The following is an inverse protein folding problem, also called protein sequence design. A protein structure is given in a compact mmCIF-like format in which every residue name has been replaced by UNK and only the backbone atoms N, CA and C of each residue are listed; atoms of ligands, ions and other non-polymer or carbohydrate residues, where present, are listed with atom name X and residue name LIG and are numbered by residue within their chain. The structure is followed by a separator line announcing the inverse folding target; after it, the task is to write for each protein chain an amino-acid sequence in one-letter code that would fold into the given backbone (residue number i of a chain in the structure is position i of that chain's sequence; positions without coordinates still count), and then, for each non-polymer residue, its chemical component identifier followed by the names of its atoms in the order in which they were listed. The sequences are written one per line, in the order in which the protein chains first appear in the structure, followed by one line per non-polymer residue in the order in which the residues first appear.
data_IF_458724715434
#
_entry.id   IF_458724715434
#
_cell.length_a   1.000
_cell.length_b   1.000
_cell.length_c   1.000
_cell.angle_alpha   90.00
_cell.angle_beta   90.00
_cell.angle_gamma   90.00
#
_symmetry.space_group_name_H-M   'P 1'
#
loop_
_entity.id
_entity.type
_entity.pdbx_description
1 polymer ?
#
# COMPACT_ATOMS: atom_id res chain seq x y z
N UNK A 1 -9.60 12.99 -24.37
CA UNK A 1 -10.08 12.58 -22.79
C UNK A 1 -8.43 12.75 -22.07
N UNK A 2 -8.75 14.10 -20.89
CA UNK A 2 -7.72 13.89 -20.43
C UNK A 2 -7.35 12.82 -19.43
N UNK A 3 -5.90 12.03 -19.50
CA UNK A 3 -5.29 11.37 -17.99
C UNK A 3 -5.47 12.09 -16.88
N UNK A 4 -6.58 11.55 -16.18
CA UNK A 4 -6.84 12.07 -14.50
C UNK A 4 -5.27 11.74 -14.05
N UNK A 5 -4.33 12.52 -13.69
CA UNK A 5 -2.82 12.05 -13.16
C UNK A 5 -3.62 11.59 -11.27
N UNK A 6 -2.27 10.76 -11.30
CA UNK A 6 -2.67 10.00 -9.61
C UNK A 6 -1.84 10.97 -8.43
N UNK A 7 -2.83 11.61 -7.55
CA UNK A 7 -2.47 12.34 -6.43
C UNK A 7 -1.82 11.50 -5.60
N UNK A 8 -1.07 11.48 -4.64
CA UNK A 8 0.07 10.49 -3.95
C UNK A 8 -1.03 11.00 -2.54
N UNK A 9 -1.65 11.61 -2.18
CA UNK A 9 -2.37 12.45 -1.03
C UNK A 9 -3.99 12.14 -1.32
N UNK A 10 -4.39 11.90 -2.48
CA UNK A 10 -5.79 11.74 -2.21
C UNK A 10 -6.26 10.16 -2.11
N UNK A 11 -7.69 10.28 -2.35
CA UNK A 11 -7.96 9.06 -2.49
C UNK A 11 -6.94 7.47 -2.87
N UNK A 12 -6.49 7.97 -3.79
CA UNK A 12 -4.94 7.01 -4.43
C UNK A 12 -4.37 6.29 -3.38
N UNK A 13 -4.10 7.22 -2.41
CA UNK A 13 -3.38 7.05 -1.57
C UNK A 13 -3.85 5.89 -0.40
N UNK A 14 -4.66 5.63 -0.50
CA UNK A 14 -6.14 4.65 0.46
C UNK A 14 -6.24 3.41 -0.27
N UNK A 15 -6.10 3.50 -1.74
CA UNK A 15 -6.33 2.68 -3.02
C UNK A 15 -4.80 1.84 -2.62
N UNK A 16 -3.59 2.69 -2.56
CA UNK A 16 -2.34 1.91 -2.64
C UNK A 16 -2.33 1.23 -1.14
N UNK A 17 -2.54 1.73 -0.10
CA UNK A 17 -3.20 1.20 1.49
C UNK A 17 -2.96 -0.14 1.40
N UNK A 18 -4.75 0.08 0.62
CA UNK A 18 -5.03 -1.13 0.08
C UNK A 18 -5.10 -2.52 -0.28
N UNK A 19 -3.88 -1.93 -1.39
CA UNK A 19 -3.49 -3.42 -2.51
C UNK A 19 -2.74 -3.65 -1.18
N UNK A 20 -1.17 -3.54 -0.59
CA UNK A 20 -0.57 -4.11 0.35
C UNK A 20 -1.03 -4.39 1.48
N UNK A 21 -2.89 -4.65 1.80
CA UNK A 21 -3.59 -5.54 2.42
C UNK A 21 -3.66 -6.65 1.65
N UNK A 22 -4.20 -6.26 0.42
CA UNK A 22 -4.52 -7.63 -0.24
C UNK A 22 -3.18 -8.33 -0.57
N UNK A 23 -1.98 -8.23 -0.73
CA UNK A 23 -1.19 -8.35 -1.36
C UNK A 23 -0.82 -9.88 0.63
N UNK A 24 -0.95 -8.92 1.49
CA UNK A 24 -0.97 -9.78 2.52
C UNK A 24 -1.72 -11.09 2.70
N UNK A 25 -3.01 -11.01 1.95
CA UNK A 25 -3.96 -12.08 1.55
C UNK A 25 -3.94 -12.94 0.49
N UNK A 26 -2.82 -12.71 -0.31
CA UNK A 26 -2.63 -13.29 -1.63
C UNK A 26 -1.49 -14.77 -1.43
N UNK A 27 -1.94 -15.78 -1.47
CA UNK A 27 -0.99 -17.33 -1.09
C UNK A 27 -0.02 -17.13 -2.86
N UNK A 28 0.05 -16.35 -3.40
CA UNK A 28 0.56 -16.27 -4.21
C UNK A 28 1.68 -15.74 -4.33
N UNK A 29 1.53 -14.50 -3.70
CA UNK A 29 2.49 -13.46 -2.73
C UNK A 29 3.42 -13.97 -1.59
N UNK A 30 2.63 -14.75 -1.01
CA UNK A 30 3.55 -15.25 0.01
C UNK A 30 4.24 -16.41 -0.31
N UNK A 31 3.75 -17.10 -1.54
CA UNK A 31 5.08 -18.02 -2.04
C UNK A 31 6.04 -17.23 -2.31
N UNK A 32 6.06 -16.16 -3.41
CA UNK A 32 7.49 -15.49 -3.36
C UNK A 32 7.82 -15.09 -2.00
N UNK A 33 7.47 -14.53 -1.01
CA UNK A 33 8.11 -14.36 0.34
C UNK A 33 8.98 -15.54 0.31
N UNK A 34 8.47 -16.82 0.96
CA UNK A 34 9.24 -18.53 1.04
C UNK A 34 10.42 -18.38 -0.18
N UNK A 35 10.11 -18.25 -1.09
CA UNK A 35 10.98 -18.49 -2.43
C UNK A 35 12.05 -17.75 -1.75
N UNK A 36 12.28 -16.36 -1.58
CA UNK A 36 13.13 -15.32 -1.33
C UNK A 36 13.99 -15.50 -0.20
N UNK A 37 13.26 -16.05 0.79
CA UNK A 37 13.67 -16.17 2.25
C UNK A 37 14.40 -17.60 2.21
N UNK A 38 14.42 -18.57 1.54
CA UNK A 38 14.75 -19.69 0.99
C UNK A 38 14.04 -20.61 2.47
N UNK A 39 13.08 -20.59 3.19
CA UNK A 39 12.12 -21.28 3.72
C UNK A 39 11.57 -22.23 2.92
N UNK A 40 11.55 -23.48 3.44
CA UNK A 40 10.79 -24.48 2.74
C UNK A 40 9.36 -24.27 2.47
N UNK A 41 8.62 -24.71 1.72
CA UNK A 41 7.51 -24.51 1.89
C UNK A 41 6.50 -25.89 1.49
N UNK A 42 5.56 -26.25 1.86
CA UNK A 42 4.91 -27.95 2.02
C UNK A 42 3.56 -27.47 0.82
N UNK A 43 4.23 -28.50 -0.13
CA UNK A 43 3.40 -28.10 -1.41
C UNK A 43 3.83 -27.37 -2.65
N UNK A 44 4.35 -28.52 -3.68
CA UNK A 44 5.03 -27.79 -4.54
C UNK A 44 4.84 -27.38 -5.88
N UNK A 45 3.61 -26.65 -5.64
CA UNK A 45 3.29 -25.87 -7.06
C UNK A 45 3.62 -24.51 -6.66
N UNK A 46 4.11 -23.54 -7.45
CA UNK A 46 4.40 -22.38 -7.99
C UNK A 46 2.92 -21.74 -8.82
N UNK A 47 2.48 -20.63 -8.91
CA UNK A 47 1.90 -20.23 -10.01
C UNK A 47 2.69 -20.45 -11.33
N UNK A 48 1.84 -20.95 -12.11
CA UNK A 48 2.57 -20.89 -13.72
C UNK A 48 3.13 -19.81 -13.93
N UNK A 49 2.68 -18.59 -13.86
CA UNK A 49 3.75 -17.00 -14.22
C UNK A 49 4.17 -16.37 -12.68
N UNK A 50 4.48 -17.42 -11.86
CA UNK A 50 5.14 -17.16 -10.56
C UNK A 50 6.43 -15.80 -10.48
N UNK A 51 6.80 -15.71 -12.04
CA UNK A 51 7.95 -14.80 -12.33
C UNK A 51 7.31 -13.17 -12.25
N UNK A 52 5.90 -12.85 -12.92
CA UNK A 52 4.98 -12.01 -12.82
C UNK A 52 5.45 -11.76 -10.95
N UNK A 53 4.81 -12.55 -10.09
CA UNK A 53 4.56 -12.21 -8.86
C UNK A 53 5.96 -12.09 -8.24
N UNK A 54 6.90 -12.69 -8.56
CA UNK A 54 8.34 -12.72 -8.14
C UNK A 54 8.57 -10.83 -8.49
N UNK A 55 8.28 -10.31 -9.14
CA UNK A 55 8.69 -8.97 -9.54
C UNK A 55 7.64 -8.06 -8.94
N UNK A 56 6.39 -8.25 -8.22
CA UNK A 56 6.04 -7.75 -7.30
C UNK A 56 6.41 -7.95 -5.73
N UNK A 57 6.77 -8.96 -5.52
CA UNK A 57 7.18 -9.08 -4.58
C UNK A 57 8.83 -8.48 -4.14
N UNK A 58 9.39 -8.65 -5.39
CA UNK A 58 10.85 -7.68 -5.45
C UNK A 58 10.20 -6.20 -5.22
N UNK A 59 9.77 -6.02 -5.27
CA UNK A 59 9.30 -4.27 -5.33
C UNK A 59 8.65 -3.73 -4.32
N UNK A 60 7.66 -4.65 -4.09
CA UNK A 60 6.89 -4.40 -2.65
C UNK A 60 7.66 -4.52 -1.25
N UNK A 61 8.53 -5.69 -1.63
CA UNK A 61 9.16 -6.56 -0.34
C UNK A 61 8.20 -7.05 0.78
N UNK A 62 8.53 -7.59 1.79
CA UNK A 62 7.95 -7.99 2.74
C UNK A 62 6.60 -7.06 3.27
N UNK A 63 5.66 -7.53 3.14
CA UNK A 63 4.29 -6.24 3.25
C UNK A 63 4.06 -6.79 4.77
N UNK A 64 4.16 -7.83 5.47
CA UNK A 64 3.82 -8.86 6.44
C UNK A 64 4.08 -7.90 7.82
N UNK A 65 5.42 -7.79 7.75
CA UNK A 65 6.27 -7.60 9.31
C UNK A 65 6.03 -5.96 9.52
N UNK A 66 5.81 -5.06 8.90
CA UNK A 66 5.53 -3.75 8.85
C UNK A 66 4.76 -3.30 9.17
N UNK A 67 4.03 -2.40 9.73
CA UNK A 67 2.82 -1.62 9.80
C UNK A 67 2.45 -1.03 8.61
N UNK A 68 1.31 -0.91 8.06
CA UNK A 68 0.88 -0.33 6.28
C UNK A 68 1.44 0.87 6.33
N UNK A 69 1.36 1.81 7.08
CA UNK A 69 2.02 3.14 7.50
C UNK A 69 3.25 3.11 6.80
N UNK A 70 3.99 2.42 7.75
CA UNK A 70 5.59 2.51 7.20
C UNK A 70 5.93 1.46 6.29
N UNK A 71 5.04 0.23 5.47
CA UNK A 71 5.50 0.05 4.74
C UNK A 71 5.35 1.15 3.27
N UNK A 72 3.80 1.61 3.32
CA UNK A 72 3.45 2.77 2.43
C UNK A 72 4.80 4.33 2.31
N UNK A 73 5.00 4.42 3.17
CA UNK A 73 5.96 5.08 3.56
C UNK A 73 7.46 5.16 2.85
N UNK A 74 7.99 3.90 3.23
CA UNK A 74 9.63 3.56 2.77
C UNK A 74 9.98 2.75 1.67
N UNK A 75 8.55 2.04 1.38
CA UNK A 75 8.84 0.75 0.03
C UNK A 75 7.85 1.32 -1.02
N UNK A 76 6.82 1.62 -0.68
CA UNK A 76 5.39 1.17 -1.43
C UNK A 76 5.65 2.99 -2.70
N UNK A 77 5.39 4.27 -1.84
CA UNK A 77 5.49 5.81 -2.61
C UNK A 77 6.33 5.68 -3.80
N UNK A 78 7.54 4.94 -3.99
CA UNK A 78 8.45 4.95 -5.29
C UNK A 78 8.47 3.96 -5.95
N UNK A 79 7.43 2.59 -5.65
CA UNK A 79 6.95 2.16 -6.72
C UNK A 79 5.91 2.88 -7.55
N UNK A 80 4.55 3.46 -6.76
CA UNK A 80 3.53 3.86 -7.55
C UNK A 80 3.89 5.54 -8.77
N UNK A 81 5.17 5.63 -8.23
CA UNK A 81 5.56 7.13 -8.48
C UNK A 81 4.89 8.02 -9.67
N UNK A 82 3.95 8.92 -9.34
CA UNK A 82 3.99 10.56 -10.02
C UNK A 82 3.57 11.20 -8.92
N UNK A 83 4.41 12.19 -8.55
CA UNK A 83 3.62 13.01 -7.97
C UNK A 83 2.85 14.21 -8.81
N UNK A 84 2.10 15.25 -9.20
CA UNK A 84 1.72 16.20 -9.43
C UNK A 84 2.79 17.22 -9.24
N UNK A 85 3.44 17.32 -8.21
CA UNK A 85 4.50 18.46 -7.69
C UNK A 85 5.94 17.83 -8.39
N UNK A 86 6.19 18.41 -9.32
CA UNK A 86 7.24 18.44 -9.72
C UNK A 86 8.67 18.68 -8.36
N UNK A 87 9.55 17.75 -8.22
CA UNK A 87 10.23 18.05 -6.95
C UNK A 87 10.99 19.69 -7.57
N UNK A 88 10.97 20.80 -6.43
CA UNK A 88 11.12 22.40 -6.75
C UNK A 88 12.42 22.29 -5.52
N UNK A 89 13.28 23.43 -5.76
CA UNK A 89 14.13 23.52 -4.73
C UNK A 89 13.19 24.61 -3.54
N UNK A 90 12.99 24.06 -2.64
CA UNK A 90 12.10 24.77 -1.35
C UNK A 90 13.10 25.29 -0.24
N UNK A 91 12.93 26.54 -0.31
CA UNK A 91 13.61 27.10 0.72
C UNK A 91 13.34 26.70 2.65
N UNK A 92 14.19 26.57 2.83
CA UNK A 92 13.96 25.65 4.63
C UNK A 92 14.40 26.63 5.57
N UNK A 93 14.81 28.40 4.94
CA UNK A 93 15.33 28.95 6.00
C UNK A 93 16.34 30.02 5.86
N UNK A 94 16.40 31.61 6.40
CA UNK A 94 17.56 32.08 6.39
C UNK A 94 18.25 32.37 7.59
N UNK A 95 19.91 31.94 7.89
CA UNK A 95 20.39 32.10 9.27
C UNK A 95 20.99 33.73 9.03
N UNK A 96 20.76 34.74 9.94
CA UNK A 96 21.22 35.75 10.20
C UNK A 96 22.58 35.91 11.11
N UNK A 97 23.60 36.57 10.78
CA UNK A 97 24.39 36.75 12.17
C UNK A 97 23.98 37.49 13.57
N UNK A 98 22.76 38.06 13.43
CA UNK A 98 22.08 39.18 14.76
C UNK A 98 21.14 38.36 15.53
N UNK A 99 20.60 37.07 14.91
CA UNK A 99 19.62 36.36 15.42
C UNK A 99 20.22 35.72 16.59
N UNK A 100 20.01 36.10 17.86
CA UNK A 100 20.50 35.84 18.97
C UNK A 100 20.00 34.55 19.68
N UNK A 101 18.22 34.38 19.52
CA UNK A 101 17.97 33.66 20.21
C UNK A 101 16.93 32.21 19.64
N UNK A 102 16.75 32.24 18.64
CA UNK A 102 15.86 31.38 17.97
C UNK A 102 15.83 30.58 16.29
N UNK A 103 17.58 30.75 16.38
CA UNK A 103 17.92 30.33 14.76
C UNK A 103 17.82 28.71 14.43
N UNK A 104 17.85 27.83 15.57
CA UNK A 104 17.59 26.30 16.07
C UNK A 104 15.72 25.96 15.53
N UNK A 105 15.32 26.75 16.20
CA UNK A 105 13.85 26.22 17.11
C UNK A 105 13.39 26.63 15.15
N UNK A 106 13.35 27.39 14.27
CA UNK A 106 13.09 27.84 13.37
C UNK A 106 12.90 26.98 12.34
N UNK A 107 14.32 26.72 11.84
CA UNK A 107 15.50 25.64 10.66
C UNK A 107 14.56 24.46 11.03
N UNK A 108 14.52 24.22 12.55
CA UNK A 108 13.96 22.80 12.99
C UNK A 108 12.27 22.84 12.65
N UNK A 109 11.64 23.46 12.85
CA UNK A 109 10.08 23.73 11.85
C UNK A 109 10.17 23.36 10.48
N UNK A 110 10.27 24.35 10.06
CA UNK A 110 10.77 24.63 8.77
C UNK A 110 11.43 23.22 8.02
N UNK A 111 11.80 22.54 8.10
CA UNK A 111 13.01 21.41 7.96
C UNK A 111 11.89 20.00 8.21
N UNK A 112 10.98 20.40 9.90
CA UNK A 112 10.31 19.30 10.00
C UNK A 112 8.65 19.19 8.92
N UNK A 113 8.30 20.78 8.43
CA UNK A 113 6.99 20.63 7.88
C UNK A 113 7.48 20.73 6.86
N UNK A 114 8.26 20.41 5.77
CA UNK A 114 9.06 20.17 4.61
C UNK A 114 9.04 18.77 4.79
N UNK A 115 9.49 17.75 5.27
CA UNK A 115 9.70 16.57 5.54
C UNK A 115 8.25 15.94 5.82
N UNK A 116 7.36 16.57 6.42
CA UNK A 116 5.92 15.95 7.13
C UNK A 116 5.05 16.23 5.92
N UNK A 117 5.69 16.99 4.79
CA UNK A 117 4.33 17.60 3.84
C UNK A 117 5.22 17.27 2.44
N UNK A 118 5.99 18.76 1.93
CA UNK A 118 5.54 18.62 1.24
C UNK A 118 7.10 17.25 0.54
N UNK A 119 7.99 17.19 1.17
CA UNK A 119 8.96 15.85 0.62
C UNK A 119 7.82 14.53 0.41
N UNK A 120 7.24 14.64 1.28
CA UNK A 120 6.01 13.05 1.02
C UNK A 120 5.56 13.22 -0.16
N UNK A 121 4.73 14.11 -0.05
CA UNK A 121 4.10 15.11 -1.55
C UNK A 121 4.98 14.24 -2.85
N UNK A 122 6.43 15.26 -2.72
CA UNK A 122 7.18 14.52 -4.22
C UNK A 122 7.67 13.45 -4.49
N UNK A 123 6.47 12.14 -3.52
CA UNK A 123 7.75 10.93 -3.62
C UNK A 123 8.85 11.10 -2.87
N UNK A 124 9.55 11.56 -2.12
CA UNK A 124 10.58 11.38 -1.47
C UNK A 124 12.23 11.62 -1.57
N UNK A 125 12.38 12.71 -2.88
CA UNK A 125 13.35 12.42 -3.48
C UNK A 125 14.15 13.00 -2.86
N UNK A 126 15.45 12.31 -3.16
CA UNK A 126 17.24 12.44 -2.40
C UNK A 126 17.42 13.80 -2.79
N UNK A 127 17.30 14.18 -1.86
CA UNK A 127 16.87 15.98 -1.15
C UNK A 127 18.23 16.47 -0.84
N UNK A 128 19.36 17.77 -1.23
CA UNK A 128 20.57 17.86 -0.10
C UNK A 128 19.91 19.09 0.53
N UNK A 129 20.37 19.09 1.85
CA UNK A 129 20.17 20.11 2.81
C UNK A 129 21.48 20.84 2.90
N UNK A 130 21.62 22.21 2.56
CA UNK A 130 23.27 22.93 2.43
C UNK A 130 22.88 24.07 3.05
N UNK A 131 23.97 24.63 3.50
CA UNK A 131 24.18 25.94 3.54
C UNK A 131 24.38 26.96 2.20
N UNK A 132 23.61 27.92 2.02
CA UNK A 132 24.02 28.39 1.10
C UNK A 132 24.27 29.75 1.58
N UNK A 133 25.76 30.33 1.88
CA UNK A 133 26.50 31.95 2.18
C UNK A 133 25.57 33.23 0.44
N UNK A 134 24.80 34.22 1.30
CA UNK A 134 24.38 34.99 0.48
C UNK A 134 25.34 35.92 -0.24
N UNK A 135 26.96 35.80 0.35
CA UNK A 135 28.01 36.86 0.14
C UNK A 135 29.17 36.56 -1.11
N UNK A 136 28.57 34.90 -1.47
CA UNK A 136 29.95 34.42 -2.60
C UNK A 136 29.12 34.82 -3.83
N UNK A 137 29.89 35.00 -5.24
CA UNK A 137 29.62 35.37 -6.47
C UNK A 137 28.66 33.98 -7.07
N UNK A 138 27.41 34.37 -7.42
CA UNK A 138 26.66 32.87 -8.12
C UNK A 138 26.95 32.35 -8.68
N UNK A 139 27.80 32.44 -9.59
CA UNK A 139 29.19 31.78 -10.31
C UNK A 139 29.31 30.15 -9.57
N UNK A 140 29.90 31.11 -8.68
CA UNK A 140 30.85 29.66 -7.58
C UNK A 140 30.19 29.19 -6.48
N UNK A 141 28.55 29.87 -5.81
CA UNK A 141 27.79 28.63 -5.56
C UNK A 141 27.22 27.64 -6.78
N UNK A 142 26.70 28.09 -7.68
CA UNK A 142 26.24 27.16 -8.71
C UNK A 142 27.40 26.31 -8.84
N UNK A 143 28.28 26.62 -8.60
CA UNK A 143 29.44 25.31 -9.17
C UNK A 143 29.66 24.26 -8.37
N UNK A 144 29.40 24.98 -6.52
CA UNK A 144 29.33 24.08 -5.98
C UNK A 144 27.68 23.42 -5.36
N UNK A 145 26.89 23.36 -5.68
CA UNK A 145 25.99 23.20 -5.76
C UNK A 145 25.56 21.80 -6.68
N UNK A 146 26.34 21.88 -7.85
CA UNK A 146 26.25 21.25 -9.31
C UNK A 146 27.16 19.89 -8.99
N UNK A 147 28.47 20.32 -8.16
CA UNK A 147 29.73 19.26 -7.73
C UNK A 147 28.74 18.38 -6.67
N UNK A 148 28.08 18.91 -5.56
CA UNK A 148 27.58 18.06 -4.60
C UNK A 148 25.96 17.48 -5.29
N UNK A 149 24.99 18.21 -6.29
CA UNK A 149 24.31 16.84 -6.78
C UNK A 149 24.74 15.93 -7.37
N UNK A 150 25.82 16.15 -8.50
CA UNK A 150 26.84 15.03 -9.43
C UNK A 150 27.14 14.27 -8.30
N UNK A 151 27.86 14.23 -7.53
CA UNK A 151 28.42 13.33 -6.18
C UNK A 151 27.58 12.35 -5.59
N UNK A 152 26.11 12.98 -5.45
CA UNK A 152 25.24 12.28 -4.66
C UNK A 152 24.82 11.47 -5.90
N UNK A 153 24.43 12.14 -7.01
CA UNK A 153 23.75 11.48 -8.33
C UNK A 153 24.95 10.01 -8.42
N UNK A 154 25.81 10.29 -8.71
CA UNK A 154 26.78 8.81 -9.03
C UNK A 154 27.06 7.85 -7.74
N UNK A 155 26.49 8.22 -6.35
CA UNK A 155 26.34 7.70 -5.36
C UNK A 155 25.12 6.59 -5.23
N UNK A 156 23.91 7.47 -6.09
CA UNK A 156 22.44 6.94 -5.54
C UNK A 156 22.72 5.51 -7.44
N UNK A 157 23.52 5.90 -8.05
CA UNK A 157 23.40 5.37 -9.03
C UNK A 157 24.15 3.73 -9.33
N UNK A 158 25.18 3.91 -8.29
CA UNK A 158 25.82 3.06 -7.71
C UNK A 158 25.26 1.83 -6.54
N UNK A 159 24.42 2.70 -5.99
CA UNK A 159 23.25 1.78 -5.27
C UNK A 159 21.92 1.17 -5.66
N UNK A 160 21.96 1.42 -6.65
CA UNK A 160 20.53 1.57 -7.46
C UNK A 160 19.17 2.14 -7.20
N UNK A 161 19.31 2.91 -6.03
CA UNK A 161 18.06 3.75 -6.16
C UNK A 161 18.18 4.66 -6.56
N UNK A 162 17.64 4.15 -7.66
CA UNK A 162 17.19 5.24 -9.17
C UNK A 162 15.50 5.95 -8.16
N UNK A 163 15.89 7.28 -7.54
CA UNK A 163 14.78 7.84 -6.60
C UNK A 163 13.98 9.04 -7.80
N UNK A 164 14.05 8.76 -8.92
CA UNK A 164 13.43 9.84 -10.16
C UNK A 164 12.89 9.11 -11.22
N UNK A 165 12.50 7.88 -10.59
CA UNK A 165 11.59 6.96 -12.36
C UNK A 165 10.56 7.81 -12.62
N UNK A 166 10.07 8.37 -13.31
CA UNK A 166 9.52 9.10 -14.19
C UNK A 166 8.06 8.70 -14.71
N UNK A 167 8.30 7.05 -14.24
CA UNK A 167 7.22 6.77 -14.67
C UNK A 167 7.19 5.58 -13.43
N UNK A 168 5.69 5.36 -12.83
CA UNK A 168 4.95 4.14 -11.98
C UNK A 168 5.15 2.88 -12.16
N UNK A 169 6.15 2.25 -11.76
CA UNK A 169 6.19 0.69 -11.92
C UNK A 169 5.04 -0.03 -12.12
N UNK A 170 4.06 0.95 -11.41
CA UNK A 170 2.80 -0.49 -10.52
C UNK A 170 1.87 1.15 -10.89
N UNK A 171 0.98 0.69 -11.29
CA UNK A 171 -0.69 1.98 -11.32
C UNK A 171 -1.72 1.11 -10.67
N UNK A 172 -2.91 1.76 -10.81
CA UNK A 172 -4.35 1.36 -10.20
C UNK A 172 -4.71 0.93 -11.72
N UNK A 173 -5.52 -0.40 -11.47
CA UNK A 173 -6.28 -0.32 -12.75
C UNK A 173 -7.53 -0.18 -12.52
N UNK A 174 -7.71 0.98 -12.92
CA UNK A 174 -9.51 1.84 -12.04
C UNK A 174 -10.52 0.92 -13.18
N UNK A 175 -11.43 0.40 -12.49
CA UNK A 175 -12.47 0.03 -12.95
C UNK A 175 -13.76 1.17 -12.25
N UNK A 176 -14.36 1.81 -13.35
CA UNK A 176 -15.87 2.29 -12.89
C UNK A 176 -16.97 1.71 -11.20
N UNK A 177 -16.25 0.37 -11.50
CA UNK A 177 -17.19 -0.75 -10.87
C UNK A 177 -17.10 -1.19 -9.40
N UNK A 178 -15.37 -0.60 -9.03
CA UNK A 178 -14.76 -1.17 -7.83
C UNK A 178 -15.71 0.47 -6.51
N UNK A 179 -15.89 0.04 -5.57
CA UNK A 179 -15.77 1.14 -4.75
C UNK A 179 -14.28 0.54 -3.22
N UNK A 180 -14.07 1.49 -2.80
CA UNK A 180 -13.27 1.23 -1.64
C UNK A 180 -13.80 0.52 -0.76
N UNK A 181 -15.03 1.06 -0.54
CA UNK A 181 -15.68 0.29 0.94
C UNK A 181 -16.28 -1.05 0.42
N UNK A 182 -16.29 -1.62 -0.93
CA UNK A 182 -16.81 -2.65 -1.15
C UNK A 182 -15.86 -3.87 -0.76
N UNK A 183 -14.46 -3.20 -1.15
CA UNK A 183 -13.25 -4.47 -1.43
C UNK A 183 -12.77 -3.96 0.18
N UNK A 184 -13.13 -2.92 1.27
CA UNK A 184 -12.71 -3.46 2.33
C UNK A 184 -13.44 -4.38 3.17
N UNK A 185 -14.97 -3.79 2.77
CA UNK A 185 -16.16 -5.30 3.19
C UNK A 185 -15.55 -7.32 2.67
N UNK A 186 -14.89 -6.92 1.29
CA UNK A 186 -14.61 -8.27 0.72
C UNK A 186 -13.49 -8.79 1.25
N UNK A 187 -12.04 -7.95 1.80
CA UNK A 187 -10.90 -7.85 2.42
C UNK A 187 -11.47 -8.82 4.31
N UNK A 188 -11.83 -7.62 4.90
CA UNK A 188 -13.13 -8.05 6.28
C UNK A 188 -13.57 -9.85 6.63
N UNK A 189 -14.01 -9.75 5.19
CA UNK A 189 -14.54 -11.19 5.04
C UNK A 189 -13.05 -11.91 4.86
N UNK A 190 -12.71 -12.22 4.03
CA UNK A 190 -11.63 -13.05 4.46
C UNK A 190 -10.90 -13.02 5.56
N UNK A 191 -10.66 -12.06 6.02
CA UNK A 191 -10.00 -12.11 7.31
C UNK A 191 -10.97 -12.27 8.51
N UNK A 192 -11.87 -12.50 8.63
CA UNK A 192 -13.29 -13.02 9.84
C UNK A 192 -12.96 -14.37 9.53
N UNK A 193 -13.41 -14.81 8.12
CA UNK A 193 -13.80 -16.30 7.98
C UNK A 193 -12.32 -16.75 8.08
N UNK A 194 -11.04 -16.64 8.21
CA UNK A 194 -9.43 -16.98 8.03
C UNK A 194 -9.55 -17.08 10.27
N UNK A 195 -10.03 -16.16 10.92
CA UNK A 195 -10.03 -15.91 12.38
C UNK A 195 -10.88 -17.00 12.44
N UNK A 196 -12.05 -17.48 12.15
CA UNK A 196 -13.12 -18.01 12.49
C UNK A 196 -13.82 -19.11 11.76
N UNK A 197 -12.37 -20.18 11.37
CA UNK A 197 -12.44 -21.17 9.94
C UNK A 197 -14.01 -21.59 10.14
N UNK A 198 -14.73 -22.51 11.88
CA UNK A 198 -15.84 -22.57 11.89
C UNK A 198 -17.16 -21.88 11.93
N UNK A 199 -17.70 -20.61 11.55
CA UNK A 199 -18.20 -19.96 11.38
C UNK A 199 -18.78 -20.27 10.34
N UNK A 200 -20.06 -20.43 10.37
CA UNK A 200 -21.22 -20.18 8.61
C UNK A 200 -21.17 -19.41 7.70
N UNK A 201 -21.24 -19.36 6.49
CA UNK A 201 -20.99 -18.15 5.74
C UNK A 201 -21.78 -17.02 6.58
N UNK A 202 -23.00 -17.30 6.94
CA UNK A 202 -24.01 -16.34 6.98
C UNK A 202 -23.34 -15.70 8.41
N UNK A 203 -22.48 -16.12 9.29
CA UNK A 203 -22.52 -15.58 10.60
C UNK A 203 -21.22 -14.46 9.75
N UNK A 204 -20.34 -15.56 9.17
CA UNK A 204 -19.37 -14.32 8.61
C UNK A 204 -19.73 -13.24 7.97
N UNK A 205 -20.63 -13.25 6.98
CA UNK A 205 -21.56 -12.26 6.14
C UNK A 205 -21.94 -10.75 7.19
N UNK A 206 -22.92 -11.51 8.37
CA UNK A 206 -23.21 -10.42 8.85
C UNK A 206 -21.77 -10.40 9.56
N UNK A 207 -21.04 -10.62 10.67
CA UNK A 207 -20.03 -9.91 11.17
C UNK A 207 -19.03 -9.13 10.25
N UNK A 208 -18.46 -9.58 9.28
CA UNK A 208 -18.15 -8.43 8.34
C UNK A 208 -18.92 -7.31 8.18
N UNK A 209 -20.26 -7.16 8.04
CA UNK A 209 -20.95 -6.05 7.97
C UNK A 209 -21.03 -5.79 6.15
N UNK A 210 -21.53 -7.25 5.57
CA UNK A 210 -21.29 -7.02 4.18
C UNK A 210 -22.60 -6.54 3.79
N UNK A 211 -23.89 -6.59 4.13
CA UNK A 211 -25.30 -6.05 4.04
C UNK A 211 -25.44 -4.70 4.86
N UNK A 212 -25.93 -3.59 4.47
CA UNK A 212 -26.59 -2.54 5.26
C UNK A 212 -27.95 -3.23 6.21
N UNK A 213 -28.67 -3.87 5.06
CA UNK A 213 -30.10 -4.38 5.09
C UNK A 213 -29.33 -5.68 5.90
N UNK A 214 -29.05 -6.03 6.10
CA UNK A 214 -29.08 -7.49 7.20
C UNK A 214 -28.10 -6.81 8.79
N UNK A 215 -27.29 -5.81 8.25
CA UNK A 215 -26.63 -5.13 9.54
C UNK A 215 -26.84 -5.78 11.15
N UNK A 216 -28.45 -5.53 11.18
CA UNK A 216 -29.03 -6.35 12.68
C UNK A 216 -29.38 -7.61 13.03
N UNK A 217 -29.16 -8.43 11.89
CA UNK A 217 -28.84 -9.88 12.03
C UNK A 217 -27.96 -10.41 13.24
N UNK A 218 -28.07 -10.70 14.28
CA UNK A 218 -26.94 -11.35 15.48
C UNK A 218 -26.49 -12.52 14.74
N UNK A 219 -24.75 -12.64 14.40
CA UNK A 219 -24.17 -13.77 14.05
C UNK A 219 -24.79 -14.85 14.71
N UNK A 220 -25.29 -14.52 16.48
CA UNK A 220 -25.51 -15.36 17.18
C UNK A 220 -26.52 -16.32 17.50
N UNK A 221 -27.13 -15.51 16.42
CA UNK A 221 -29.16 -15.82 16.85
C UNK A 221 -29.47 -17.53 15.80
N UNK A 222 -30.26 -18.07 17.15
CA UNK A 222 -30.59 -19.09 16.66
C UNK A 222 -31.60 -19.42 15.15
N UNK A 223 -31.81 -20.65 14.54
CA UNK A 223 -32.59 -20.52 12.99
C UNK A 223 -33.63 -20.50 13.58
N UNK A 224 -34.52 -19.29 12.94
CA UNK A 224 -36.04 -19.24 12.68
C UNK A 224 -36.67 -19.10 11.47
N UNK A 225 -38.10 -19.01 11.53
CA UNK A 225 -38.81 -19.03 10.08
C UNK A 225 -38.42 -17.31 9.69
N UNK A 226 -38.35 -16.23 10.50
CA UNK A 226 -37.88 -14.84 10.40
C UNK A 226 -36.80 -14.37 9.59
N UNK A 227 -35.83 -15.37 10.32
CA UNK A 227 -34.21 -15.09 9.82
C UNK A 227 -33.97 -15.62 8.64
N UNK A 228 -34.36 -17.16 8.08
CA UNK A 228 -34.29 -18.10 6.99
C UNK A 228 -33.86 -17.16 5.41
N UNK A 229 -34.45 -16.12 5.71
CA UNK A 229 -34.34 -15.42 4.21
C UNK A 229 -33.30 -14.53 4.20
N UNK A 230 -32.71 -13.91 5.46
CA UNK A 230 -31.95 -12.85 5.56
C UNK A 230 -30.33 -14.09 5.70
N UNK A 231 -30.18 -15.23 6.13
CA UNK A 231 -29.07 -15.85 6.34
C UNK A 231 -28.74 -16.50 5.01
N UNK A 232 -29.81 -17.03 4.33
CA UNK A 232 -29.85 -17.53 3.17
C UNK A 232 -28.95 -16.44 2.38
N UNK A 233 -29.89 -15.33 1.84
CA UNK A 233 -29.16 -14.19 1.09
C UNK A 233 -27.78 -13.64 1.76
N UNK A 234 -27.39 -13.72 3.06
CA UNK A 234 -25.92 -13.33 3.33
C UNK A 234 -25.22 -14.66 3.35
N UNK A 235 -25.59 -15.75 3.32
CA UNK A 235 -24.75 -16.57 2.98
C UNK A 235 -24.11 -17.07 1.01
N UNK A 236 -25.00 -16.46 0.35
CA UNK A 236 -24.62 -16.46 -1.36
C UNK A 236 -23.57 -14.80 -1.38
N UNK A 237 -24.07 -13.65 -0.24
CA UNK A 237 -23.18 -12.41 -0.85
C UNK A 237 -21.78 -13.14 0.15
N UNK A 238 -21.55 -13.58 0.80
CA UNK A 238 -20.40 -14.03 1.45
C UNK A 238 -19.36 -14.74 0.56
N UNK A 239 -20.10 -15.77 0.07
CA UNK A 239 -19.69 -16.88 -0.79
C UNK A 239 -19.30 -16.27 -2.43
N UNK A 240 -19.55 -15.06 -2.82
CA UNK A 240 -19.27 -14.17 -3.66
C UNK A 240 -17.66 -13.21 -3.38
N UNK A 241 -18.09 -12.50 -1.89
CA UNK A 241 -17.56 -11.33 -1.23
C UNK A 241 -15.81 -12.50 -1.31
N UNK A 242 -15.96 -13.86 -0.46
CA UNK A 242 -14.50 -14.52 -0.34
C UNK A 242 -13.89 -14.67 -1.76
N UNK A 243 -14.38 -14.96 -2.60
CA UNK A 243 -14.26 -15.36 -4.12
C UNK A 243 -13.80 -13.97 -4.64
N UNK A 244 -14.40 -12.89 -4.63
CA UNK A 244 -13.69 -11.58 -5.28
C UNK A 244 -12.79 -11.19 -4.22
N UNK A 245 -12.62 -11.29 -2.78
CA UNK A 245 -11.86 -10.64 -2.33
C UNK A 245 -10.26 -11.38 -2.61
N UNK A 246 -10.60 -12.98 -2.68
CA UNK A 246 -9.24 -13.61 -2.94
C UNK A 246 -8.93 -13.39 -4.82
N UNK A 247 -9.31 -13.06 -5.77
CA UNK A 247 -9.00 -13.13 -6.85
C UNK A 247 -8.62 -11.52 -6.88
N UNK A 248 -8.95 -10.92 -6.14
CA UNK A 248 -8.56 -9.21 -6.03
C UNK A 248 -6.77 -9.12 -5.41
N UNK A 249 -7.20 -10.28 -4.38
CA UNK A 249 -5.43 -10.09 -3.49
C UNK A 249 -4.60 -11.19 -4.64
N UNK A 250 -5.07 -12.07 -5.23
CA UNK A 250 -4.36 -13.00 -6.56
C UNK A 250 -3.81 -11.80 -7.59
N UNK A 251 -4.75 -11.46 -8.05
CA UNK A 251 -4.42 -10.16 -9.12
C UNK A 251 -3.39 -8.91 -8.61
N UNK A 252 -3.76 -8.36 -7.65
CA UNK A 252 -2.78 -7.54 -6.38
C UNK A 252 -1.55 -8.26 -6.80
N UNK A 253 -1.28 -9.30 -6.46
CA UNK A 253 0.17 -10.20 -6.34
C UNK A 253 0.61 -10.12 -7.76
N UNK A 254 -0.12 -9.47 -9.07
CA UNK A 254 0.50 -9.58 -10.26
C UNK A 254 0.62 -8.36 -10.76
N UNK A 255 0.55 -7.37 -10.00
CA UNK A 255 0.76 -6.12 -10.41
C UNK A 255 -0.91 -5.08 -10.98
N UNK A 256 -2.14 -5.96 -11.07
CA UNK A 256 -3.09 -5.59 -11.05
C UNK A 256 -4.26 -5.42 -10.00
N UNK A 257 -4.35 -4.20 -9.38
CA UNK A 257 -4.78 -3.82 -8.59
C UNK A 257 -5.63 -2.29 -8.91
N UNK A 258 -6.81 -2.30 -8.37
CA UNK A 258 -8.54 -2.94 -8.32
C UNK A 258 -8.74 -3.99 -9.31
N UNK A 259 -8.85 -5.47 -8.98
CA UNK A 259 -9.47 -5.96 -10.06
C UNK A 259 -9.89 -7.37 -9.31
N UNK A 260 -11.02 -7.84 -9.58
CA UNK A 260 -11.46 -9.22 -9.20
C UNK A 260 -12.10 -9.85 -10.55
N UNK A 261 -11.30 -10.23 -11.65
CA UNK A 261 -11.46 -10.91 -12.69
C UNK A 261 -10.68 -12.21 -12.06
N UNK A 262 -11.42 -12.80 -13.11
CA UNK A 262 -10.54 -14.51 -12.84
C UNK A 262 -9.17 -14.19 -12.89
N UNK A 263 -8.66 -15.02 -11.78
CA UNK A 263 -6.85 -15.09 -12.24
C UNK A 263 -7.00 -16.61 -12.77
N UNK A 264 -6.40 -16.97 -13.62
CA UNK A 264 -6.18 -18.43 -14.20
C UNK A 264 -5.17 -19.30 -13.46
N UNK A 265 -4.56 -18.62 -12.40
CA UNK A 265 -2.72 -18.92 -12.50
C UNK A 265 -2.79 -18.49 -10.67
N UNK A 266 -4.59 -18.42 -10.06
CA UNK A 266 -4.74 -17.98 -9.03
C UNK A 266 -4.06 -19.60 -7.94
N UNK A 267 -3.44 -19.37 -6.96
CA UNK A 267 -3.04 -20.53 -6.11
C UNK A 267 -4.85 -20.67 -5.21
N UNK A 268 -4.89 -21.60 -4.68
CA UNK A 268 -5.94 -21.75 -4.05
C UNK A 268 -6.27 -20.84 -2.31
N UNK A 269 -6.96 -20.73 -2.27
CA UNK A 269 -6.83 -19.42 -0.74
C UNK A 269 -6.75 -20.83 0.54
N UNK A 270 -5.86 -20.17 1.32
CA UNK A 270 -5.29 -20.94 2.49
C UNK A 270 -5.56 -20.02 3.54
N UNK A 271 -6.93 -19.96 4.47
CA UNK A 271 -7.31 -19.49 5.29
C UNK A 271 -6.22 -19.34 6.69
N UNK A 272 -5.55 -20.32 7.01
CA UNK A 272 -4.40 -20.73 7.88
C UNK A 272 -3.35 -19.66 7.85
N UNK A 273 -2.85 -19.10 6.45
CA UNK A 273 -2.35 -18.14 6.67
C UNK A 273 -2.46 -17.01 6.82
N UNK A 274 -3.33 -16.65 6.18
CA UNK A 274 -4.35 -15.16 6.52
C UNK A 274 -4.31 -14.75 7.72
N UNK A 275 -4.68 -15.93 9.26
CA UNK A 275 -4.60 -15.72 10.12
C UNK A 275 -3.41 -15.19 10.66
N UNK A 276 -2.63 -16.31 10.48
CA UNK A 276 -0.97 -16.05 11.16
C UNK A 276 -0.22 -14.69 11.22
N UNK A 277 -0.79 -13.66 12.21
CA UNK A 277 -0.12 -12.74 12.69
C UNK A 277 -0.49 -11.27 12.16
N UNK A 278 -1.57 -10.99 12.51
CA UNK A 278 -1.79 -9.50 12.69
C UNK A 278 -2.07 -8.77 11.84
N UNK A 279 -3.34 -8.89 10.66
CA UNK A 279 -4.18 -7.92 10.32
C UNK A 279 -5.31 -6.94 11.60
N UNK A 280 -3.99 -6.37 12.34
CA UNK A 280 -4.82 -5.06 12.96
C UNK A 280 -5.16 -4.08 12.22
N UNK A 281 -6.07 -4.78 11.23
CA UNK A 281 -6.96 -3.68 10.83
C UNK A 281 -8.09 -3.22 11.03
N UNK A 282 -8.85 -3.81 11.60
CA UNK A 282 -9.76 -3.23 12.50
C UNK A 282 -9.70 -3.40 13.81
N UNK A 283 -10.18 -2.57 14.86
CA UNK A 283 -10.35 -2.55 16.05
C UNK A 283 -11.23 -3.53 16.32
N UNK A 284 -10.42 -4.50 17.00
CA UNK A 284 -11.42 -5.18 18.18
C UNK A 284 -12.60 -4.26 18.86
N UNK A 285 -13.47 -4.27 18.58
CA UNK A 285 -14.99 -3.89 19.16
C UNK A 285 -14.69 -3.93 20.54
#
# INVERSE_FOLDING_TARGET
MQEKHLSIVGDDANWFKLWGWYLRASPSYERARYFRTGVSFGGGDLPADFDTVLRVYDAFGDVRFMSINRWWRSVAIPQFGVSEDRPRVTPLGSIRHYDEDDRLARIRSSVRDYLNEEWLDQIQPTSIIASIPVGLPKAQIMKQISEMVDEIAEREARSGANTLRGNAAFKLARSSKLHYATMMRYLKCLHVKSANPKMTLWQIGATAGLSVQHRLLDPSAEPNADNEKARTSLKELTSRALLRGHMIAENAARGIFPSYAKCTHAMPVEYSFIHRKRFNFFPSE
#
